data_IF_242646268912
#
_entry.id   IF_242646268912
#
_cell.length_a   1.000
_cell.length_b   1.000
_cell.length_c   1.000
_cell.angle_alpha   90.00
_cell.angle_beta   90.00
_cell.angle_gamma   90.00
#
_symmetry.space_group_name_H-M   'P 1'
#
loop_
_entity.id
_entity.type
_entity.pdbx_description
1 polymer ?
#
# COMPACT_ATOMS: atom_id res chain seq x y z
N UNK A 1 6.58 -15.42 12.97
CA UNK A 1 6.64 -14.81 12.06
C UNK A 1 7.67 -14.32 11.53
N UNK A 2 8.62 -15.21 10.51
CA UNK A 2 9.72 -14.90 10.13
C UNK A 2 10.27 -15.80 9.02
N UNK A 3 9.24 -15.29 7.56
CA UNK A 3 9.31 -15.74 6.47
C UNK A 3 10.64 -15.57 6.00
N UNK A 4 10.87 -16.51 5.08
CA UNK A 4 11.87 -16.07 4.42
C UNK A 4 12.66 -15.17 3.23
N UNK A 5 11.08 -15.23 2.58
CA UNK A 5 10.71 -14.13 1.30
C UNK A 5 10.05 -12.99 1.48
N UNK A 6 9.54 -12.82 3.28
CA UNK A 6 8.80 -11.90 3.64
C UNK A 6 9.20 -10.22 3.77
N UNK A 7 8.48 -9.42 3.69
CA UNK A 7 8.86 -8.07 3.71
C UNK A 7 8.77 -7.54 5.21
N UNK A 8 10.05 -6.62 6.03
CA UNK A 8 10.07 -5.95 6.71
C UNK A 8 8.85 -5.48 7.53
N UNK A 9 8.07 -6.22 8.65
CA UNK A 9 7.27 -5.11 9.48
C UNK A 9 7.17 -4.92 10.87
N UNK A 10 8.77 -4.75 11.20
CA UNK A 10 9.50 -4.68 12.63
C UNK A 10 10.13 -5.30 13.36
N UNK A 11 10.05 -5.26 14.70
CA UNK A 11 10.77 -5.70 15.86
C UNK A 11 9.85 -6.25 16.69
N UNK A 12 10.25 -7.31 17.55
CA UNK A 12 9.33 -7.89 18.36
C UNK A 12 9.86 -7.20 19.69
N UNK A 13 9.39 -6.27 20.80
CA UNK A 13 9.81 -5.36 21.64
C UNK A 13 10.33 -7.01 22.43
N UNK A 14 10.10 -8.09 22.62
CA UNK A 14 10.28 -8.75 23.74
C UNK A 14 11.83 -9.58 23.48
N UNK A 15 11.87 -9.78 22.29
CA UNK A 15 12.81 -10.84 21.86
C UNK A 15 14.28 -10.33 21.09
N UNK A 16 13.18 -8.68 20.93
CA UNK A 16 14.50 -8.29 19.70
C UNK A 16 14.67 -8.62 17.92
N UNK A 17 13.82 -9.86 17.78
CA UNK A 17 13.61 -10.38 16.70
C UNK A 17 13.07 -9.42 15.51
N UNK A 18 13.77 -9.73 14.47
CA UNK A 18 13.16 -8.93 13.10
C UNK A 18 11.56 -9.54 12.76
N UNK A 19 10.30 -9.62 12.87
CA UNK A 19 9.23 -9.69 12.36
C UNK A 19 9.06 -9.91 10.74
N UNK A 20 9.18 -10.61 9.98
CA UNK A 20 9.63 -10.99 8.77
C UNK A 20 8.04 -11.23 8.08
N UNK A 21 6.85 -10.79 7.07
CA UNK A 21 5.98 -11.77 7.08
C UNK A 21 6.04 -11.55 5.15
N UNK A 22 5.31 -12.53 4.80
CA UNK A 22 5.08 -12.74 3.38
C UNK A 22 3.47 -12.91 3.01
N UNK A 23 2.92 -11.90 2.84
CA UNK A 23 1.36 -11.87 2.74
C UNK A 23 0.87 -13.46 1.83
N UNK A 24 1.36 -13.13 0.59
CA UNK A 24 1.09 -14.27 -0.33
C UNK A 24 0.75 -15.18 0.09
N UNK A 25 1.42 -15.97 1.27
CA UNK A 25 1.14 -16.89 1.58
C UNK A 25 0.26 -17.60 3.05
N UNK A 26 -0.03 -16.36 3.51
CA UNK A 26 -1.99 -16.11 3.98
C UNK A 26 -2.56 -16.49 3.14
N UNK A 27 -3.76 -17.38 4.47
CA UNK A 27 -4.93 -17.71 3.67
C UNK A 27 -5.85 -16.52 2.90
N UNK A 28 -5.64 -15.17 3.60
CA UNK A 28 -6.35 -13.92 2.98
C UNK A 28 -5.15 -12.86 3.06
N UNK A 29 -4.41 -12.47 1.78
CA UNK A 29 -3.24 -11.25 1.54
C UNK A 29 -3.30 -10.03 2.49
N UNK A 30 -5.00 -9.89 2.88
CA UNK A 30 -5.60 -8.86 3.33
C UNK A 30 -4.85 -8.19 4.57
N UNK A 31 -4.61 -6.94 4.69
CA UNK A 31 -4.21 -6.04 5.91
C UNK A 31 -5.08 -4.75 5.96
N UNK A 32 -5.10 -4.91 7.55
CA UNK A 32 -5.57 -3.39 8.22
C UNK A 32 -4.45 -2.84 8.84
N UNK A 33 -4.54 -1.64 8.94
CA UNK A 33 -3.69 -0.65 9.49
C UNK A 33 -4.56 0.40 10.71
N UNK A 34 -4.54 0.52 11.57
CA UNK A 34 -5.61 1.09 12.86
C UNK A 34 -4.56 2.34 13.98
N UNK A 35 -5.41 3.29 14.31
CA UNK A 35 -4.76 3.86 14.73
C UNK A 35 -5.29 5.64 15.09
N UNK A 36 -5.31 5.93 16.24
CA UNK A 36 -5.66 7.45 16.59
C UNK A 36 -4.89 8.43 15.82
N UNK A 37 -4.95 9.35 15.38
CA UNK A 37 -4.49 10.44 14.59
C UNK A 37 -3.14 11.07 15.46
N UNK A 38 -2.20 10.95 14.60
CA UNK A 38 -0.63 10.67 14.88
C UNK A 38 0.13 9.47 15.36
N UNK A 39 -0.75 8.22 15.26
CA UNK A 39 -0.21 7.24 15.96
C UNK A 39 0.28 6.53 14.71
N UNK A 40 0.70 7.33 14.00
CA UNK A 40 1.53 6.08 12.64
C UNK A 40 1.09 5.70 11.74
N UNK A 41 -0.14 5.60 11.64
CA UNK A 41 -0.91 4.81 10.45
C UNK A 41 -0.19 5.07 8.85
N UNK A 42 -0.28 6.75 8.41
CA UNK A 42 0.68 6.96 7.18
C UNK A 42 1.42 6.70 7.33
N UNK A 43 2.63 6.61 8.05
CA UNK A 43 3.80 6.30 7.64
C UNK A 43 4.15 5.02 7.56
N UNK A 44 3.02 4.24 8.33
CA UNK A 44 2.95 2.41 8.13
C UNK A 44 2.34 2.22 7.04
N UNK A 45 1.42 3.00 6.65
CA UNK A 45 0.76 2.70 4.98
C UNK A 45 1.51 2.99 3.85
N UNK A 46 2.54 4.45 4.24
CA UNK A 46 3.79 4.32 3.37
C UNK A 46 4.88 3.50 2.62
N UNK A 47 4.72 3.04 4.31
CA UNK A 47 6.32 1.85 4.32
C UNK A 47 5.69 0.67 3.91
N UNK A 48 4.37 0.02 3.72
CA UNK A 48 3.72 -1.39 2.79
C UNK A 48 4.08 -0.49 1.56
N UNK A 49 3.33 0.51 0.86
CA UNK A 49 3.12 0.69 -0.60
C UNK A 49 4.52 0.84 -0.93
N UNK A 50 5.68 1.16 -0.40
CA UNK A 50 7.00 1.29 -0.84
C UNK A 50 7.81 0.30 -1.09
N UNK A 51 7.72 -0.84 0.37
CA UNK A 51 8.22 -1.98 0.16
C UNK A 51 7.96 -3.15 -0.57
N UNK A 52 6.29 -3.05 -1.10
CA UNK A 52 5.29 -3.85 -1.55
C UNK A 52 6.53 -3.88 -3.25
N UNK A 53 6.31 -2.37 -3.79
CA UNK A 53 6.65 -2.03 -4.75
C UNK A 53 8.28 -2.67 -5.37
N UNK A 54 9.00 -2.32 -4.42
CA UNK A 54 10.23 -2.55 -4.39
C UNK A 54 10.51 -4.07 -4.88
N UNK A 55 9.51 -4.98 -3.25
CA UNK A 55 10.35 -6.19 -3.56
C UNK A 55 9.18 -7.14 -4.08
N UNK A 56 8.42 -6.61 -4.92
CA UNK A 56 7.50 -7.25 -6.25
C UNK A 56 7.84 -6.25 -7.74
N UNK A 57 8.95 -5.69 -7.62
CA UNK A 57 9.55 -4.77 -8.92
C UNK A 57 9.89 -5.53 -9.96
N UNK A 58 10.04 -7.09 -10.32
CA UNK A 58 10.06 -7.97 -10.75
C UNK A 58 8.79 -8.92 -11.12
N UNK A 59 7.62 -8.48 -10.84
CA UNK A 59 6.32 -9.13 -11.05
C UNK A 59 5.38 -8.01 -11.68
N UNK A 60 4.15 -8.27 -12.15
CA UNK A 60 3.02 -7.65 -12.36
C UNK A 60 2.00 -6.67 -11.25
N UNK A 61 2.77 -6.19 -10.28
CA UNK A 61 2.10 -5.68 -9.19
C UNK A 61 1.84 -4.31 -9.17
N UNK A 62 0.18 -4.15 -8.91
CA UNK A 62 -0.34 -2.97 -9.34
C UNK A 62 -0.68 -2.34 -7.82
N UNK A 63 -0.61 -1.18 -7.92
CA UNK A 63 -0.96 -1.03 -6.38
C UNK A 63 -1.93 0.72 -6.78
N UNK A 64 -3.12 0.28 -6.08
CA UNK A 64 -4.26 1.56 -6.40
C UNK A 64 -4.40 2.07 -5.22
N UNK A 65 -4.31 3.22 -5.20
CA UNK A 65 -4.73 4.20 -3.81
C UNK A 65 -5.95 5.11 -4.14
N UNK A 66 -6.48 5.02 -3.07
CA UNK A 66 -7.85 6.25 -3.11
C UNK A 66 -7.45 7.12 -1.62
N UNK A 67 -6.87 8.41 -1.88
CA UNK A 67 -6.25 9.19 -1.47
C UNK A 67 -7.25 10.41 -1.28
N UNK A 68 -7.92 10.58 -0.45
CA UNK A 68 -9.08 11.87 -0.21
C UNK A 68 -8.30 13.02 0.27
N UNK A 69 -7.08 12.82 0.93
CA UNK A 69 -5.90 13.59 1.62
C UNK A 69 -4.86 14.17 0.99
N UNK A 70 -4.82 13.56 -0.39
CA UNK A 70 -3.31 13.72 -1.09
C UNK A 70 -1.88 13.19 -0.23
N UNK A 71 -1.83 12.33 0.43
CA UNK A 71 -1.04 11.92 1.28
C UNK A 71 -0.22 11.42 0.76
N UNK A 72 -0.23 10.31 -0.50
CA UNK A 72 0.35 9.42 -1.03
C UNK A 72 1.21 9.56 -2.44
N UNK A 73 0.41 11.32 -3.15
CA UNK A 73 0.57 11.70 -4.11
C UNK A 73 1.76 11.47 -4.29
N UNK A 74 2.89 12.16 -3.62
CA UNK A 74 4.39 12.01 -3.52
C UNK A 74 5.16 10.49 -3.79
N UNK A 75 4.13 9.43 -3.24
CA UNK A 75 5.14 7.84 -3.59
C UNK A 75 4.52 7.83 -5.08
N UNK A 76 3.41 7.84 -5.39
CA UNK A 76 2.55 7.69 -6.48
C UNK A 76 3.55 7.80 -7.55
N UNK A 77 4.15 9.35 -7.33
CA UNK A 77 5.03 10.15 -8.60
C UNK A 77 6.27 9.59 -8.93
N UNK A 78 6.86 9.52 -7.29
CA UNK A 78 8.13 8.92 -7.57
C UNK A 78 8.30 7.09 -8.03
N UNK A 79 7.04 6.66 -8.22
CA UNK A 79 7.55 5.24 -9.08
C UNK A 79 6.78 5.16 -10.31
N UNK A 80 6.49 6.59 -10.69
CA UNK A 80 6.07 7.05 -12.15
C UNK A 80 4.18 6.02 -12.40
N UNK A 81 3.41 6.26 -11.36
CA UNK A 81 2.04 6.10 -11.43
C UNK A 81 1.79 7.26 -11.52
N UNK A 82 0.56 6.66 -12.31
CA UNK A 82 -1.01 7.72 -13.13
C UNK A 82 -1.46 8.23 -11.66
N UNK A 83 -1.55 9.54 -11.66
CA UNK A 83 -2.67 10.22 -10.74
C UNK A 83 -4.20 10.57 -11.55
N UNK A 84 -5.14 10.35 -11.10
CA UNK A 84 -6.42 10.36 -11.40
C UNK A 84 -7.17 11.39 -10.33
N UNK A 85 -7.27 12.81 -10.81
CA UNK A 85 -8.44 13.12 -9.95
C UNK A 85 -9.56 13.23 -10.12
N UNK A 86 -10.15 13.03 -8.84
CA UNK A 86 -11.57 12.70 -8.78
C UNK A 86 -12.48 13.83 -8.20
N UNK A 87 -12.96 14.99 -8.98
CA UNK A 87 -13.68 15.99 -8.70
C UNK A 87 -14.83 16.25 -9.10
N UNK A 88 -15.78 17.45 -9.02
CA UNK A 88 -17.15 17.60 -9.51
C UNK A 88 -16.50 18.75 -10.33
N UNK A 89 -15.39 19.03 -10.45
CA UNK A 89 -14.75 20.07 -11.22
C UNK A 89 -13.63 19.50 -12.36
N UNK A 90 -13.15 18.70 -11.83
CA UNK A 90 -12.16 17.58 -12.56
C UNK A 90 -12.30 17.33 -14.22
N UNK A 91 -11.42 17.17 -14.81
CA UNK A 91 -11.78 16.82 -16.06
C UNK A 91 -12.07 14.98 -16.56
N UNK A 92 -12.02 13.85 -15.24
CA UNK A 92 -11.90 13.32 -15.32
C UNK A 92 -13.13 12.42 -15.07
N UNK A 93 -13.67 11.80 -15.78
CA UNK A 93 -15.43 11.09 -15.31
C UNK A 93 -15.27 9.58 -14.85
N UNK A 94 -16.02 9.24 -14.29
CA UNK A 94 -15.89 7.65 -14.35
C UNK A 94 -17.62 7.03 -14.22
N UNK A 95 -17.43 6.09 -15.32
CA UNK A 95 -18.35 5.74 -16.03
C UNK A 95 -18.67 4.41 -15.42
N UNK A 96 -19.65 4.19 -14.50
CA UNK A 96 -20.02 2.89 -13.29
C UNK A 96 -20.75 1.75 -14.33
N UNK A 97 -21.69 2.38 -15.16
CA UNK A 97 -22.12 1.63 -16.24
C UNK A 97 -21.23 0.89 -16.95
N UNK A 98 -20.07 1.24 -17.52
CA UNK A 98 -19.17 1.16 -18.36
C UNK A 98 -18.22 -0.01 -17.59
N UNK A 99 -18.59 -1.03 -17.37
CA UNK A 99 -18.17 -2.43 -16.81
C UNK A 99 -17.66 -3.10 -17.96
N UNK A 100 -16.33 -3.15 -18.22
CA UNK A 100 -15.64 -4.38 -19.38
C UNK A 100 -16.32 -5.80 -18.74
N UNK A 101 -16.86 -6.68 -19.37
CA UNK A 101 -16.89 -8.35 -19.44
C UNK A 101 -15.87 -8.71 -18.49
#
# INVERSE_FOLDING_TARGET
>A
LQDRSGKYYGINQISSNIITIDRSLLNTPSGLILGTSGAGKGMATKHEIITTKIKESGENTEIIIVDPEAEYSVIGRAFGGEMIDIAPDSQTYLNVLDLSE
#
